data_IF_866911475707
#
_entry.id   IF_866911475707
#
_cell.length_a   1.000
_cell.length_b   1.000
_cell.length_c   1.000
_cell.angle_alpha   90.00
_cell.angle_beta   90.00
_cell.angle_gamma   90.00
#
_symmetry.space_group_name_H-M   'P 1'
#
loop_
_entity.id
_entity.type
_entity.pdbx_description
1 polymer ?
#
# COMPACT_ATOMS: atom_id res chain seq x y z
N UNK A 1 15.89 9.52 17.25
CA UNK A 1 15.79 8.59 15.98
C UNK A 1 14.88 10.00 14.79
N UNK A 2 15.58 10.30 13.82
CA UNK A 2 14.62 11.08 12.82
C UNK A 2 13.57 10.63 12.01
N UNK A 3 12.67 10.98 11.98
CA UNK A 3 11.44 10.52 11.45
C UNK A 3 11.70 10.44 10.32
N UNK A 4 11.00 8.62 9.83
CA UNK A 4 12.22 7.89 8.31
C UNK A 4 11.74 8.90 7.36
N UNK A 5 12.07 8.79 6.51
CA UNK A 5 11.88 9.53 4.88
C UNK A 5 10.04 9.62 4.59
N UNK A 6 9.54 10.32 4.92
CA UNK A 6 8.13 10.54 4.80
C UNK A 6 8.01 10.24 3.30
N UNK A 7 7.08 8.82 3.04
CA UNK A 7 6.89 8.50 1.83
C UNK A 7 6.00 8.69 0.97
N UNK A 8 5.61 9.12 -0.29
CA UNK A 8 4.92 9.35 -0.87
C UNK A 8 4.06 8.61 -1.97
N UNK A 9 3.00 8.66 -1.75
CA UNK A 9 2.42 7.04 -2.84
C UNK A 9 1.00 7.69 -3.18
N UNK A 10 0.65 6.39 -3.69
CA UNK A 10 -1.04 7.06 -4.78
C UNK A 10 -1.84 5.88 -3.57
N UNK A 11 -3.23 6.39 -3.27
CA UNK A 11 -4.22 5.57 -2.61
C UNK A 11 -5.66 5.35 -3.83
N UNK A 12 -6.20 4.21 -3.92
CA UNK A 12 -7.29 4.20 -5.11
C UNK A 12 -8.04 3.09 -4.16
N UNK A 13 -9.55 3.71 -4.81
CA UNK A 13 -10.30 2.34 -4.11
C UNK A 13 -10.69 1.34 -5.12
N UNK A 14 -10.62 -0.05 -4.70
CA UNK A 14 -10.65 -1.03 -5.12
C UNK A 14 -12.16 -2.13 -4.96
N UNK A 15 -13.12 -1.49 -6.03
CA UNK A 15 -14.09 -2.33 -5.84
C UNK A 15 -14.32 -3.74 -6.07
N UNK A 16 -15.43 -4.72 -5.70
CA UNK A 16 -16.01 -5.76 -6.70
C UNK A 16 -14.88 -6.82 -6.75
N UNK A 17 -13.51 -6.49 -5.41
CA UNK A 17 -12.61 -7.99 -4.86
C UNK A 17 -12.10 -7.90 -3.65
N UNK A 18 -12.10 -8.94 -3.47
CA UNK A 18 -11.17 -9.23 -1.97
C UNK A 18 -9.86 -9.52 -2.87
N UNK A 19 -8.95 -8.60 -2.21
CA UNK A 19 -7.39 -8.77 -2.74
C UNK A 19 -6.87 -9.50 -1.41
N UNK A 20 -6.25 -10.88 -2.06
CA UNK A 20 -5.85 -12.05 -0.76
C UNK A 20 -4.16 -11.29 -1.16
N UNK A 21 -3.47 -11.83 0.12
CA UNK A 21 -2.10 -11.27 0.38
C UNK A 21 -1.12 -12.05 -0.82
N UNK A 22 -1.11 -12.75 -1.63
CA UNK A 22 -0.87 -13.29 -2.35
C UNK A 22 -0.68 -12.67 -3.87
N UNK A 23 -1.86 -11.34 -3.76
CA UNK A 23 -1.98 -10.73 -5.11
C UNK A 23 -1.26 -9.51 -4.41
N UNK A 24 -1.05 -8.87 -3.60
CA UNK A 24 -0.66 -8.11 -2.55
C UNK A 24 1.12 -8.13 -2.98
N UNK A 25 1.61 -9.29 -2.74
CA UNK A 25 2.89 -9.71 -2.72
C UNK A 25 3.27 -9.60 -4.19
N UNK A 26 3.14 -9.88 -5.13
CA UNK A 26 2.61 -9.55 -6.84
C UNK A 26 2.93 -8.57 -6.88
N UNK A 27 1.79 -7.35 -6.67
CA UNK A 27 1.55 -6.36 -7.00
C UNK A 27 3.05 -5.61 -6.34
N UNK A 28 3.55 -5.71 -5.03
CA UNK A 28 4.88 -5.40 -4.64
C UNK A 28 5.86 -5.30 -5.92
N UNK A 29 6.29 -6.91 -6.16
CA UNK A 29 6.94 -7.35 -6.80
C UNK A 29 7.22 -6.97 -8.01
N UNK A 30 6.28 -6.62 -8.47
CA UNK A 30 6.28 -6.03 -10.20
C UNK A 30 5.89 -4.40 -10.06
N UNK A 31 5.65 -3.93 -9.25
CA UNK A 31 6.12 -2.30 -8.73
C UNK A 31 8.04 -2.25 -8.27
N UNK A 32 8.31 -3.39 -7.69
CA UNK A 32 9.95 -3.05 -7.89
C UNK A 32 9.68 -2.59 -6.00
N UNK A 33 8.87 -2.70 -5.11
CA UNK A 33 8.70 -1.40 -3.94
C UNK A 33 8.29 -3.35 -3.30
N UNK A 34 8.57 -2.80 -1.51
CA UNK A 34 8.55 -3.49 -0.46
C UNK A 34 6.84 -4.07 -0.17
N UNK A 35 6.85 -5.50 0.30
CA UNK A 35 5.16 -5.60 0.87
C UNK A 35 4.95 -5.01 1.68
N UNK A 36 5.67 -4.16 2.54
CA UNK A 36 5.41 -3.47 2.97
C UNK A 36 4.65 -1.88 3.15
N UNK A 37 5.35 -1.81 1.72
CA UNK A 37 4.95 -0.52 0.83
C UNK A 37 3.47 -0.43 0.07
N UNK A 38 2.98 -1.42 0.11
CA UNK A 38 1.62 -1.90 0.07
C UNK A 38 0.62 -2.34 0.83
N UNK A 39 -0.25 -1.46 1.27
CA UNK A 39 -1.10 -1.57 2.26
C UNK A 39 -2.48 -1.80 1.82
N UNK A 40 -3.52 -2.71 1.86
CA UNK A 40 -4.97 -2.18 1.79
C UNK A 40 -5.62 -2.53 3.01
N UNK A 41 -6.79 -1.44 3.23
CA UNK A 41 -7.46 -1.43 4.25
C UNK A 41 -9.13 -1.16 3.57
N UNK A 42 -10.14 -1.64 4.19
CA UNK A 42 -11.58 -1.11 3.91
C UNK A 42 -11.96 -0.91 2.03
N UNK A 43 -10.90 -1.92 1.12
CA UNK A 43 -11.02 -1.80 -0.31
C UNK A 43 -9.98 -0.20 -0.41
N UNK A 44 -9.30 0.66 0.29
CA UNK A 44 -8.81 1.03 -0.33
C UNK A 44 -7.06 0.20 -0.76
N UNK A 45 -6.84 0.34 -1.36
CA UNK A 45 -5.75 0.09 -1.74
C UNK A 45 -4.45 1.48 -1.56
N UNK A 46 -3.44 0.81 -0.92
CA UNK A 46 -2.14 2.51 -0.62
C UNK A 46 -1.39 2.01 -1.03
N UNK A 47 -0.72 2.43 -2.35
CA UNK A 47 0.94 1.98 -2.37
C UNK A 47 1.97 3.15 -2.77
N UNK A 48 2.86 3.08 -1.86
CA UNK A 48 4.27 3.97 -1.67
C UNK A 48 4.73 3.87 -2.47
N UNK A 49 5.41 4.68 -3.10
CA UNK A 49 6.50 4.78 -4.19
C UNK A 49 7.81 5.13 -3.33
N UNK A 50 8.68 4.13 -3.56
CA UNK A 50 10.00 3.82 -2.79
C UNK A 50 10.60 3.30 -3.95
N UNK A 51 10.49 3.16 -5.31
CA UNK A 51 10.83 2.43 -6.36
C UNK A 51 10.93 3.43 -7.80
N UNK A 52 12.09 3.44 -8.22
CA UNK A 52 12.44 4.79 -9.80
C UNK A 52 11.02 3.76 -10.07
N UNK A 53 11.03 2.32 -10.47
CA UNK A 53 9.67 1.20 -11.55
C UNK A 53 8.49 1.82 -11.31
N UNK A 54 8.32 2.31 -9.36
CA UNK A 54 6.95 2.65 -9.37
C UNK A 54 6.78 4.32 -9.92
N UNK A 55 7.61 4.98 -9.65
CA UNK A 55 7.65 6.56 -10.45
C UNK A 55 7.58 6.38 -11.54
N UNK A 56 8.35 5.82 -12.34
CA UNK A 56 8.20 5.78 -13.91
C UNK A 56 6.80 5.38 -14.64
N UNK A 57 6.04 4.29 -13.88
CA UNK A 57 4.69 3.73 -13.88
C UNK A 57 3.39 5.29 -13.66
N UNK A 58 4.35 5.86 -12.45
CA UNK A 58 3.45 6.97 -12.17
C UNK A 58 3.54 8.31 -12.83
N UNK A 59 4.33 8.58 -13.48
CA UNK A 59 4.53 9.82 -14.56
C UNK A 59 3.98 9.03 -16.12
N UNK A 60 3.89 7.71 -16.31
CA UNK A 60 3.26 7.62 -17.61
C UNK A 60 1.88 7.72 -17.17
N UNK A 61 1.33 7.82 -16.00
CA UNK A 61 -0.29 7.40 -15.86
C UNK A 61 -0.66 5.93 -15.81
N UNK A 62 -0.12 5.19 -15.90
CA UNK A 62 -0.10 3.87 -16.20
C UNK A 62 -0.20 2.82 -15.05
N UNK A 63 -0.73 3.80 -13.47
CA UNK A 63 -0.93 2.93 -12.46
C UNK A 63 -2.14 2.04 -12.49
N UNK A 64 -3.45 2.80 -12.28
CA UNK A 64 -4.57 2.37 -12.84
C UNK A 64 -4.64 0.78 -13.68
N UNK A 65 -4.19 0.90 -14.51
CA UNK A 65 -4.13 -0.41 -15.63
C UNK A 65 -2.81 -0.99 -14.81
N UNK A 66 -1.92 -0.69 -14.85
CA UNK A 66 -0.94 -1.66 -14.36
C UNK A 66 -1.86 -2.55 -12.78
N UNK A 67 -2.33 -1.81 -12.05
CA UNK A 67 -2.89 -2.81 -10.84
C UNK A 67 -4.19 -3.29 -11.24
N UNK A 68 -5.08 -2.70 -12.16
CA UNK A 68 -5.97 -3.69 -13.00
C UNK A 68 -4.98 -4.90 -13.73
N UNK A 69 -4.21 -4.82 -14.31
CA UNK A 69 -3.29 -6.39 -14.89
C UNK A 69 -3.02 -7.36 -14.02
N UNK A 70 -2.40 -6.30 -12.80
CA UNK A 70 -1.79 -7.27 -12.00
C UNK A 70 -3.09 -8.58 -10.84
N UNK A 71 -4.01 -7.25 -10.75
CA UNK A 71 -4.75 -8.08 -10.12
C UNK A 71 -5.96 -8.45 -11.16
N UNK A 72 -5.72 -8.49 -12.49
CA UNK A 72 -7.42 -8.89 -13.04
C UNK A 72 -8.34 -8.77 -12.74
N UNK A 73 -8.39 -7.55 -12.51
CA UNK A 73 -9.55 -6.61 -12.01
C UNK A 73 -9.97 -5.48 -13.05
N UNK A 74 -11.25 -5.29 -13.59
CA UNK A 74 -11.57 -4.30 -14.52
C UNK A 74 -10.88 -3.06 -13.90
N UNK A 75 -10.72 -2.33 -14.89
CA UNK A 75 -10.15 -0.94 -14.51
C UNK A 75 -11.28 0.28 -14.15
N UNK A 76 -13.20 -0.44 -14.35
CA UNK A 76 -13.56 0.64 -14.00
C UNK A 76 -14.13 0.47 -12.28
N UNK A 77 -13.49 -0.92 -11.55
CA UNK A 77 -13.91 -1.16 -10.69
C UNK A 77 -12.49 -0.37 -9.50
N UNK A 78 -11.58 0.45 -10.29
CA UNK A 78 -10.58 1.40 -9.50
C UNK A 78 -11.03 2.72 -9.55
N UNK A 79 -11.02 2.82 -8.71
CA UNK A 79 -11.54 4.78 -8.41
C UNK A 79 -11.17 5.42 -7.56
N UNK A 80 -11.46 6.73 -7.22
CA UNK A 80 -10.66 7.42 -6.54
C UNK A 80 -9.38 7.68 -5.89
N UNK A 81 -8.09 7.48 -7.43
CA UNK A 81 -7.06 7.70 -7.44
C UNK A 81 -6.73 9.05 -6.42
N UNK A 82 -5.93 8.84 -5.51
CA UNK A 82 -5.39 10.63 -4.59
C UNK A 82 -3.84 9.95 -4.14
N UNK A 83 -3.00 10.88 -4.51
CA UNK A 83 -1.80 11.27 -3.76
C UNK A 83 -2.41 11.09 -2.17
N UNK A 84 -1.10 10.35 -1.59
CA UNK A 84 -1.22 10.30 -0.10
C UNK A 84 0.13 10.30 0.03
N UNK A 85 0.55 10.96 1.15
CA UNK A 85 1.65 11.02 2.11
C UNK A 85 1.67 10.16 3.21
N UNK A 86 2.41 9.37 3.42
CA UNK A 86 2.82 8.19 4.77
C UNK A 86 2.58 9.10 5.78
N UNK A 87 1.72 9.61 6.64
CA UNK A 87 1.76 10.14 8.18
C UNK A 87 2.43 9.19 8.73
N UNK A 88 3.40 9.15 9.49
CA UNK A 88 3.90 8.68 10.29
C UNK A 88 3.03 8.51 11.43
N UNK A 89 2.08 7.18 11.77
CA UNK A 89 1.62 6.08 12.44
C UNK A 89 3.03 6.28 13.76
N UNK A 90 3.12 7.42 14.76
CA UNK A 90 3.49 6.83 16.04
C UNK A 90 3.05 5.87 16.64
N UNK A 91 3.54 5.04 16.11
CA UNK A 91 3.18 3.44 17.00
C UNK A 91 3.61 3.70 18.81
N UNK A 92 2.53 4.17 19.44
CA UNK A 92 2.37 4.07 20.74
C UNK A 92 2.36 2.83 20.67
N UNK A 93 3.96 2.58 21.10
CA UNK A 93 3.90 1.01 21.79
C UNK A 93 2.99 1.06 23.49
N UNK A 94 1.90 0.68 23.52
CA UNK A 94 1.58 0.21 24.79
C UNK A 94 2.30 -0.96 24.74
N UNK A 95 3.20 -0.71 25.43
CA UNK A 95 3.90 -1.69 26.58
C UNK A 95 3.07 -2.40 27.75
N UNK A 96 1.95 -2.38 27.32
CA UNK A 96 1.14 -2.53 28.60
C UNK A 96 -0.58 -3.35 28.65
N UNK A 97 -0.33 -4.77 28.28
CA UNK A 97 -0.55 -5.83 28.40
C UNK A 97 0.31 -7.36 28.05
N UNK A 98 0.82 -7.77 29.11
CA UNK A 98 1.07 -9.59 30.01
C UNK A 98 1.16 -9.59 31.14
N UNK A 99 -0.01 -9.11 31.02
CA UNK A 99 -0.52 -9.34 33.28
C UNK A 99 0.54 -10.12 33.37
N UNK A 100 0.75 -10.72 34.86
CA UNK A 100 1.52 -11.74 35.98
C UNK A 100 1.92 -12.80 35.71
N UNK A 101 3.15 -13.29 36.55
CA UNK A 101 3.03 -14.21 37.27
C UNK A 101 4.07 -14.35 38.10
N UNK A 102 4.14 -14.76 40.00
CA UNK A 102 4.76 -14.55 41.16
C UNK A 102 5.93 -15.64 40.48
N UNK A 103 7.39 -15.68 41.04
CA UNK A 103 8.24 -16.06 42.45
C UNK A 103 9.23 -15.60 42.35
#
# INVERSE_FOLDING_TARGET
MYPGKIRKGFSMKISGVHLTRPELHNLAAELGIGTRDVLIKDGILTIYNTSNVCQEIIDDNALVSFVSMVLSIPAEDISELKEVVEEPVKLEFDFDDDDEDDF
#
